data_IF_665399841407
#
_entry.id   IF_665399841407
#
_cell.length_a   1.000
_cell.length_b   1.000
_cell.length_c   1.000
_cell.angle_alpha   90.00
_cell.angle_beta   90.00
_cell.angle_gamma   90.00
#
_symmetry.space_group_name_H-M   'P 1'
#
loop_
_entity.id
_entity.type
_entity.pdbx_description
1 polymer ?
#
# COMPACT_ATOMS: atom_id res chain seq x y z
N UNK A 1 -20.61 32.97 41.01
CA UNK A 1 -21.43 34.00 39.49
C UNK A 1 -22.10 33.47 38.45
N UNK A 2 -22.95 33.59 38.18
CA UNK A 2 -23.36 32.67 36.82
C UNK A 2 -23.09 33.93 35.43
N UNK A 3 -23.25 33.11 34.38
CA UNK A 3 -23.35 33.59 33.07
C UNK A 3 -24.18 32.55 32.05
N UNK A 4 -24.84 32.29 31.55
CA UNK A 4 -25.89 32.64 30.65
C UNK A 4 -25.31 32.72 29.23
N UNK A 5 -26.10 31.00 28.89
CA UNK A 5 -25.89 30.38 27.71
C UNK A 5 -26.71 32.08 26.57
N UNK A 6 -26.31 31.97 25.18
CA UNK A 6 -27.32 32.47 23.71
C UNK A 6 -26.98 31.74 22.96
N UNK A 7 -28.27 31.01 22.79
CA UNK A 7 -28.44 30.37 21.68
C UNK A 7 -28.84 31.60 20.46
N UNK A 8 -28.83 31.37 18.87
CA UNK A 8 -29.02 32.23 18.08
C UNK A 8 -29.48 30.69 16.93
N UNK A 9 -31.07 31.17 16.46
CA UNK A 9 -31.45 29.89 15.87
C UNK A 9 -31.62 30.97 14.24
N UNK A 10 -31.75 29.72 13.24
CA UNK A 10 -31.59 30.28 11.76
C UNK A 10 -32.00 30.00 11.46
N UNK A 11 -33.50 29.95 10.81
CA UNK A 11 -34.82 29.50 10.45
C UNK A 11 -34.65 29.52 8.61
N UNK A 12 -34.61 27.67 8.15
CA UNK A 12 -34.32 27.91 6.26
C UNK A 12 -35.75 28.26 5.87
N UNK A 13 -35.70 29.05 4.76
CA UNK A 13 -37.35 29.15 4.14
C UNK A 13 -36.98 28.14 3.43
N UNK A 14 -38.05 26.92 2.71
CA UNK A 14 -38.20 26.15 1.49
C UNK A 14 -38.66 27.17 0.48
N UNK A 15 -38.50 26.92 -0.80
CA UNK A 15 -38.99 27.49 -2.27
C UNK A 15 -38.99 26.26 -3.47
N UNK A 16 -40.38 26.00 -3.30
CA UNK A 16 -39.88 24.94 -3.94
C UNK A 16 -41.24 25.40 -5.87
N UNK A 17 -40.52 25.27 -6.78
CA UNK A 17 -40.99 25.44 -7.94
C UNK A 17 -41.26 24.72 -9.01
N UNK A 18 -42.43 24.21 -9.17
CA UNK A 18 -42.67 22.89 -10.30
C UNK A 18 -43.06 23.93 -11.47
N UNK A 19 -43.28 22.83 -12.45
CA UNK A 19 -44.07 22.63 -13.70
C UNK A 19 -43.54 23.15 -15.12
N UNK A 20 -43.68 21.98 -15.99
CA UNK A 20 -44.34 21.68 -16.85
C UNK A 20 -44.06 21.54 -18.54
N UNK A 21 -44.13 21.06 -19.75
CA UNK A 21 -44.77 20.26 -19.94
C UNK A 21 -44.70 20.71 -21.72
N UNK A 22 -44.99 19.70 -22.43
CA UNK A 22 -45.33 19.53 -23.70
C UNK A 22 -44.54 20.06 -25.14
N UNK A 23 -44.43 18.98 -26.20
CA UNK A 23 -45.28 18.47 -26.44
C UNK A 23 -44.53 17.75 -28.10
N UNK A 24 -44.29 16.80 -28.65
CA UNK A 24 -45.08 16.38 -29.51
C UNK A 24 -44.49 16.36 -30.89
N UNK A 25 -44.39 15.51 -31.97
CA UNK A 25 -44.38 14.96 -33.05
C UNK A 25 -43.97 14.11 -33.92
N UNK A 26 -44.35 13.24 -34.17
CA UNK A 26 -44.07 11.99 -35.15
C UNK A 26 -43.98 12.56 -36.70
N UNK A 27 -43.27 12.38 -37.14
CA UNK A 27 -43.44 11.70 -38.86
C UNK A 27 -42.88 10.03 -39.15
N UNK A 28 -43.49 9.44 -39.72
CA UNK A 28 -43.05 8.35 -40.69
C UNK A 28 -42.56 9.11 -41.62
N UNK A 29 -42.08 8.01 -42.32
CA UNK A 29 -42.15 7.65 -44.26
C UNK A 29 -41.02 7.08 -44.80
N UNK A 30 -40.22 6.00 -45.96
CA UNK A 30 -40.88 5.31 -45.83
C UNK A 30 -39.64 4.62 -46.94
N UNK A 31 -39.46 3.21 -47.07
CA UNK A 31 -38.79 1.75 -47.86
C UNK A 31 -38.10 2.64 -49.29
N UNK A 32 -37.10 2.29 -49.75
CA UNK A 32 -37.24 1.48 -51.14
C UNK A 32 -35.07 0.86 -51.30
N UNK A 33 -35.66 -0.26 -51.43
CA UNK A 33 -34.56 -1.66 -52.35
C UNK A 33 -33.82 -1.01 -53.72
N UNK A 34 -32.37 -1.66 -54.00
CA UNK A 34 -32.76 -1.96 -54.87
C UNK A 34 -31.61 -2.53 -55.31
N UNK A 35 -31.19 -3.95 -55.18
CA UNK A 35 -30.46 -4.86 -55.77
C UNK A 35 -28.67 -4.67 -56.27
N UNK A 36 -27.65 -5.31 -56.20
CA UNK A 36 -26.87 -6.03 -57.10
C UNK A 36 -25.72 -6.01 -57.78
N UNK A 37 -24.59 -6.55 -57.35
CA UNK A 37 -23.78 -6.25 -58.39
C UNK A 37 -22.15 -7.00 -57.71
N UNK A 38 -22.21 -8.60 -57.74
CA UNK A 38 -21.24 -9.54 -57.98
C UNK A 38 -19.80 -8.97 -58.22
N UNK A 39 -18.99 -9.50 -57.76
CA UNK A 39 -17.55 -10.69 -58.11
C UNK A 39 -16.42 -9.78 -57.41
N UNK A 40 -15.66 -11.11 -56.98
CA UNK A 40 -14.47 -11.05 -57.21
C UNK A 40 -13.32 -10.87 -55.95
N UNK A 41 -12.77 -11.46 -55.65
CA UNK A 41 -11.67 -11.92 -54.85
C UNK A 41 -10.12 -11.12 -54.63
N UNK A 42 -9.41 -10.55 -53.59
CA UNK A 42 -8.39 -10.96 -53.49
C UNK A 42 -8.01 -11.53 -51.82
N UNK A 43 -7.21 -12.49 -51.54
CA UNK A 43 -7.18 -12.93 -50.26
C UNK A 43 -5.92 -12.38 -49.53
N UNK A 44 -6.11 -11.76 -48.62
CA UNK A 44 -4.73 -10.93 -47.57
C UNK A 44 -5.08 -11.82 -46.31
N UNK A 45 -4.15 -12.94 -45.78
CA UNK A 45 -4.33 -12.74 -44.73
C UNK A 45 -4.11 -11.97 -43.92
N UNK A 46 -4.75 -11.50 -42.76
CA UNK A 46 -5.03 -10.87 -41.81
C UNK A 46 -4.73 -11.66 -40.11
N UNK A 47 -3.73 -11.51 -39.65
CA UNK A 47 -3.70 -12.19 -38.62
C UNK A 47 -4.90 -11.32 -37.66
N UNK A 48 -5.46 -12.43 -37.04
CA UNK A 48 -6.72 -11.83 -36.22
C UNK A 48 -6.03 -11.88 -34.81
N UNK A 49 -5.62 -10.03 -34.43
CA UNK A 49 -5.98 -10.05 -33.38
C UNK A 49 -7.19 -10.59 -32.48
N UNK A 50 -6.97 -11.77 -31.33
CA UNK A 50 -7.98 -11.95 -30.30
C UNK A 50 -8.21 -10.46 -30.02
N UNK A 51 -9.55 -9.85 -30.45
CA UNK A 51 -10.06 -8.87 -29.29
C UNK A 51 -10.79 -10.00 -28.01
N UNK A 52 -9.93 -10.15 -26.89
CA UNK A 52 -10.74 -10.40 -25.61
C UNK A 52 -12.34 -9.39 -25.42
N UNK A 53 -13.44 -10.60 -26.06
CA UNK A 53 -14.59 -9.63 -25.14
C UNK A 53 -14.17 -9.61 -23.90
N UNK A 54 -14.29 -8.31 -23.63
CA UNK A 54 -14.67 -7.75 -22.16
C UNK A 54 -15.97 -8.60 -21.86
N UNK A 55 -16.29 -8.95 -20.67
CA UNK A 55 -17.34 -9.69 -19.76
C UNK A 55 -18.47 -8.54 -19.79
N UNK A 56 -19.48 -8.56 -20.25
CA UNK A 56 -20.67 -8.06 -20.21
C UNK A 56 -21.30 -7.87 -18.71
N UNK A 57 -20.72 -8.43 -17.32
CA UNK A 57 -21.50 -9.10 -16.40
C UNK A 57 -21.14 -7.55 -15.32
N UNK A 58 -22.12 -7.93 -14.44
CA UNK A 58 -22.09 -6.58 -13.38
C UNK A 58 -20.91 -6.31 -12.28
N UNK A 59 -20.42 -4.90 -12.24
CA UNK A 59 -19.52 -4.65 -11.85
C UNK A 59 -19.73 -5.01 -10.38
N UNK A 60 -18.55 -5.12 -9.81
CA UNK A 60 -17.98 -5.99 -8.84
C UNK A 60 -17.02 -6.00 -8.25
N UNK A 61 -17.38 -4.50 -7.01
CA UNK A 61 -16.12 -3.95 -6.46
C UNK A 61 -15.97 -4.59 -4.86
N UNK A 62 -14.60 -4.46 -4.90
CA UNK A 62 -13.77 -5.08 -3.51
C UNK A 62 -13.13 -3.70 -2.61
N UNK A 63 -13.40 -3.78 -1.71
CA UNK A 63 -12.51 -2.52 -1.06
C UNK A 63 -10.90 -3.37 -0.52
N UNK A 64 -10.13 -2.16 -0.43
CA UNK A 64 -8.50 -2.78 -0.48
C UNK A 64 -8.32 -1.89 0.27
N UNK A 65 -7.95 -2.47 1.67
CA UNK A 65 -7.02 -1.57 2.92
C UNK A 65 -5.54 -1.02 2.17
N UNK A 66 -5.11 -0.02 2.74
CA UNK A 66 -3.78 0.63 2.20
C UNK A 66 -3.53 1.49 3.05
N UNK A 67 -1.89 1.75 3.31
CA UNK A 67 -1.60 2.76 4.09
C UNK A 67 -1.26 3.51 2.96
N UNK A 68 -1.13 5.45 3.59
CA UNK A 68 -0.74 6.12 3.07
C UNK A 68 -1.75 6.69 1.79
N UNK A 69 -1.26 7.46 1.27
CA UNK A 69 -2.02 8.05 0.00
C UNK A 69 -1.97 8.14 -1.58
N UNK A 70 -0.50 7.68 -1.71
CA UNK A 70 0.11 7.56 -2.81
C UNK A 70 0.00 6.07 -3.01
N UNK A 71 -0.79 5.35 -4.42
CA UNK A 71 -0.96 4.51 -4.97
C UNK A 71 -1.51 3.91 -6.05
N UNK A 72 -0.05 4.54 -7.17
CA UNK A 72 -0.33 4.75 -8.30
C UNK A 72 -0.16 3.24 -8.66
N UNK A 73 0.54 1.93 -8.40
CA UNK A 73 0.35 0.64 -8.64
C UNK A 73 -1.20 0.63 -8.38
N UNK A 74 -1.89 0.56 -7.88
CA UNK A 74 -3.19 0.33 -7.59
C UNK A 74 -4.22 1.19 -8.56
N UNK A 75 -3.86 1.97 -8.72
CA UNK A 75 -4.44 2.87 -9.98
C UNK A 75 -4.39 1.98 -11.42
N UNK A 76 -3.26 1.80 -11.76
CA UNK A 76 -3.00 0.81 -12.90
C UNK A 76 -3.93 -0.57 -12.58
N UNK A 77 -3.28 -0.90 -11.09
CA UNK A 77 -3.64 -2.51 -11.50
C UNK A 77 -5.73 -2.18 -11.57
N UNK A 78 -6.33 -1.28 -11.21
CA UNK A 78 -7.69 -0.76 -11.27
C UNK A 78 -8.11 -0.70 -13.11
N UNK A 79 -7.31 0.06 -13.32
CA UNK A 79 -7.08 0.40 -15.22
C UNK A 79 -7.36 -1.33 -15.70
N UNK A 80 -6.28 -1.99 -15.18
CA UNK A 80 -6.60 -3.75 -16.01
C UNK A 80 -7.41 -4.59 -15.44
N UNK A 81 -7.97 -4.12 -14.39
CA UNK A 81 -9.16 -5.11 -14.20
C UNK A 81 -10.25 -4.69 -14.55
N UNK A 82 -10.69 -3.24 -15.17
CA UNK A 82 -12.00 -3.00 -15.66
C UNK A 82 -12.71 -3.72 -16.54
N UNK A 83 -11.71 -4.97 -17.74
CA UNK A 83 -11.85 -5.67 -18.49
C UNK A 83 -12.51 -6.66 -18.02
N UNK A 84 -12.33 -6.92 -16.47
CA UNK A 84 -13.40 -8.15 -15.90
C UNK A 84 -14.33 -7.72 -15.04
N UNK A 85 -14.67 -6.38 -15.71
CA UNK A 85 -16.06 -5.66 -14.33
C UNK A 85 -15.50 -6.01 -12.68
N UNK A 86 -14.26 -5.57 -12.40
CA UNK A 86 -13.53 -5.71 -11.02
C UNK A 86 -13.04 -4.45 -10.81
N UNK A 87 -13.67 -3.91 -9.67
CA UNK A 87 -12.93 -2.43 -9.09
C UNK A 87 -12.43 -2.65 -7.84
N UNK A 88 -11.22 -2.20 -7.52
CA UNK A 88 -10.83 -1.75 -6.08
C UNK A 88 -11.29 -0.62 -4.92
N UNK A 89 -11.84 -0.63 -4.32
CA UNK A 89 -12.01 0.75 -3.32
C UNK A 89 -10.97 0.77 -2.68
N UNK A 90 -10.19 1.70 -2.48
CA UNK A 90 -8.96 2.08 -1.92
C UNK A 90 -9.69 2.78 -0.67
N UNK A 91 -9.40 1.79 0.69
CA UNK A 91 -9.55 2.12 2.02
C UNK A 91 -8.39 2.36 2.81
N UNK A 92 -8.18 3.80 2.96
CA UNK A 92 -7.29 4.29 3.80
C UNK A 92 -6.91 4.35 5.24
N UNK A 93 -5.42 3.68 5.87
CA UNK A 93 -5.30 3.27 7.10
C UNK A 93 -4.31 4.36 7.38
N UNK A 94 -4.35 4.57 8.67
CA UNK A 94 -3.53 5.39 9.45
C UNK A 94 -2.53 4.77 10.26
N UNK A 95 -2.43 3.76 10.69
CA UNK A 95 -1.69 2.52 11.76
C UNK A 95 -1.50 1.18 10.99
N UNK A 96 -0.85 0.26 11.46
CA UNK A 96 -0.27 -0.91 11.01
C UNK A 96 -1.68 -2.22 11.65
N UNK A 97 -2.29 -1.79 12.36
CA UNK A 97 -3.06 -3.05 12.90
C UNK A 97 -4.51 -2.75 12.59
N UNK A 98 -5.36 -1.96 12.22
CA UNK A 98 -6.71 -1.36 11.81
C UNK A 98 -6.91 -2.18 10.94
N UNK A 99 -5.87 -2.20 9.39
CA UNK A 99 -5.88 -3.06 8.51
C UNK A 99 -6.26 -4.37 8.44
N UNK A 100 -5.44 -5.20 9.20
CA UNK A 100 -5.88 -6.72 9.68
C UNK A 100 -7.16 -6.78 10.79
N UNK A 101 -7.50 -5.86 11.33
CA UNK A 101 -8.28 -6.03 12.06
C UNK A 101 -9.83 -5.92 11.35
N UNK A 102 -9.54 -4.76 10.67
CA UNK A 102 -11.11 -4.84 9.75
C UNK A 102 -11.11 -5.82 8.25
N UNK A 103 -10.16 -6.39 7.62
CA UNK A 103 -10.05 -7.41 6.89
C UNK A 103 -10.88 -8.87 8.15
N UNK A 104 -10.12 -9.22 8.78
CA UNK A 104 -10.74 -10.14 10.08
C UNK A 104 -12.38 -10.05 10.42
N UNK A 105 -12.47 -8.88 10.54
CA UNK A 105 -14.01 -8.42 10.87
C UNK A 105 -14.68 -8.28 9.14
N UNK A 106 -14.32 -8.33 8.20
CA UNK A 106 -14.90 -8.47 6.67
C UNK A 106 -15.02 -6.86 6.62
N UNK A 107 -14.86 -5.57 7.56
CA UNK A 107 -14.98 -4.74 6.82
C UNK A 107 -14.54 -4.12 5.49
N UNK A 108 -13.52 -4.66 4.58
CA UNK A 108 -12.52 -4.84 4.31
C UNK A 108 -12.26 -6.48 3.58
N UNK A 109 -11.99 -6.51 2.12
CA UNK A 109 -11.22 -7.72 1.06
C UNK A 109 -10.49 -8.21 1.18
N UNK A 110 -9.40 -7.35 1.38
CA UNK A 110 -8.12 -7.36 0.90
C UNK A 110 -7.38 -6.43 1.82
N UNK A 111 -6.10 -6.31 2.17
CA UNK A 111 -5.33 -5.60 2.52
C UNK A 111 -3.95 -5.75 1.70
N UNK A 112 -3.48 -4.17 1.54
CA UNK A 112 -1.76 -4.36 0.72
C UNK A 112 -0.74 -3.15 1.72
N UNK A 113 -0.44 -3.43 2.74
CA UNK A 113 0.69 -2.52 3.73
C UNK A 113 1.79 -2.84 3.92
N UNK A 114 1.81 -4.71 4.57
CA UNK A 114 2.14 -5.02 5.60
C UNK A 114 3.33 -5.89 5.05
N UNK A 115 4.30 -6.31 5.28
CA UNK A 115 5.13 -7.39 5.05
C UNK A 115 4.89 -8.50 5.51
N UNK A 116 5.43 -10.14 5.09
CA UNK A 116 4.95 -11.38 5.05
C UNK A 116 5.19 -11.44 6.89
N UNK A 117 6.25 -11.11 6.91
CA UNK A 117 6.85 -11.16 9.06
C UNK A 117 6.02 -10.65 9.60
N UNK A 118 5.62 -9.58 9.59
CA UNK A 118 4.61 -8.64 9.89
C UNK A 118 2.95 -9.13 10.15
N UNK A 119 2.66 -9.65 9.13
CA UNK A 119 1.59 -10.45 8.57
C UNK A 119 1.20 -11.69 9.59
N UNK A 120 2.54 -12.60 9.45
CA UNK A 120 2.50 -13.98 10.31
C UNK A 120 2.49 -13.69 11.81
N UNK A 121 3.38 -12.81 12.38
CA UNK A 121 3.18 -12.19 13.23
C UNK A 121 1.83 -11.63 14.30
N UNK A 122 1.43 -10.96 13.65
CA UNK A 122 -0.02 -10.52 13.88
C UNK A 122 -0.62 -11.24 13.79
N UNK A 123 -1.10 -12.15 12.89
CA UNK A 123 -1.99 -13.50 12.78
C UNK A 123 -1.89 -14.29 14.32
N UNK A 124 -1.00 -14.54 14.21
CA UNK A 124 -0.44 -15.40 14.91
C UNK A 124 -0.84 -15.19 16.72
N UNK A 125 -0.44 -13.42 16.61
CA UNK A 125 -0.69 -13.15 18.30
C UNK A 125 -1.89 -13.20 18.66
N UNK A 126 -2.92 -12.23 17.49
CA UNK A 126 -4.46 -12.62 17.63
C UNK A 126 -5.05 -13.78 17.54
N UNK A 127 -4.30 -14.54 17.26
CA UNK A 127 -5.30 -16.24 17.04
C UNK A 127 -5.76 -15.62 15.77
N UNK A 128 -5.82 -15.28 14.73
CA UNK A 128 -6.77 -15.32 13.34
C UNK A 128 -6.18 -16.66 12.67
N UNK A 129 -7.19 -16.97 12.14
CA UNK A 129 -6.70 -18.79 11.32
C UNK A 129 -7.05 -18.37 9.66
N UNK A 130 -7.64 -17.47 9.75
CA UNK A 130 -8.63 -17.29 8.44
C UNK A 130 -8.09 -16.67 7.37
N UNK A 131 -7.11 -15.86 8.08
CA UNK A 131 -6.23 -14.70 6.77
C UNK A 131 -4.81 -15.56 6.31
N UNK A 132 -4.91 -15.53 4.84
CA UNK A 132 -4.05 -15.65 4.17
C UNK A 132 -3.38 -14.68 3.22
N UNK A 133 -2.14 -15.44 2.99
CA UNK A 133 -1.47 -14.29 1.50
C UNK A 133 -2.38 -14.69 0.19
N UNK A 134 -2.30 -13.69 -0.60
CA UNK A 134 -3.18 -13.64 -1.76
C UNK A 134 -1.82 -13.68 -2.80
N UNK A 135 -0.85 -12.84 -2.46
CA UNK A 135 0.55 -12.57 -3.87
C UNK A 135 1.45 -11.71 -2.71
N UNK A 136 2.49 -12.22 -3.22
CA UNK A 136 3.84 -11.03 -3.20
C UNK A 136 3.54 -9.67 -4.11
N UNK A 137 4.19 -8.54 -3.27
CA UNK A 137 3.73 -7.09 -3.99
C UNK A 137 5.41 -6.89 -4.59
N UNK A 138 5.90 -6.32 -3.57
CA UNK A 138 7.05 -5.42 -3.63
C UNK A 138 8.07 -5.66 -2.31
N UNK A 139 9.37 -5.33 -2.41
CA UNK A 139 10.30 -4.75 -1.39
C UNK A 139 10.63 -3.29 -0.95
N UNK A 140 10.23 -2.45 0.02
CA UNK A 140 10.56 -1.64 0.49
C UNK A 140 11.46 -1.50 1.55
N UNK A 141 12.71 -0.84 1.26
CA UNK A 141 14.35 -0.56 2.06
C UNK A 141 13.62 0.05 3.42
N UNK A 142 14.11 -0.37 4.93
CA UNK A 142 14.13 0.98 5.76
C UNK A 142 15.39 1.68 5.30
N UNK A 143 15.01 2.94 5.78
CA UNK A 143 16.06 4.12 5.81
C UNK A 143 16.10 4.56 7.72
N UNK A 144 18.28 4.80 7.78
CA UNK A 144 18.15 5.42 8.91
C UNK A 144 18.11 7.51 8.22
N UNK A 145 17.13 8.05 9.05
CA UNK A 145 17.24 9.90 8.79
C UNK A 145 17.38 10.27 9.68
N UNK A 146 17.77 11.60 9.64
CA UNK A 146 18.09 12.46 10.88
C UNK A 146 18.02 13.88 10.00
N UNK A 147 17.50 15.01 11.04
CA UNK A 147 17.14 16.43 10.72
C UNK A 147 18.78 16.82 11.24
N UNK A 148 19.50 16.51 12.10
CA UNK A 148 20.32 17.09 12.57
C UNK A 148 21.88 16.51 12.09
N UNK A 149 21.92 15.41 10.95
CA UNK A 149 23.64 15.24 11.15
C UNK A 149 23.16 14.29 9.53
N UNK A 150 24.01 14.64 8.29
CA UNK A 150 24.42 14.47 7.30
C UNK A 150 25.09 12.81 7.10
N UNK A 151 25.86 12.53 8.50
CA UNK A 151 26.35 10.89 7.67
C UNK A 151 26.14 10.23 9.49
N UNK A 152 26.28 9.23 9.54
CA UNK A 152 26.44 7.98 10.34
C UNK A 152 27.91 8.85 11.73
N UNK A 153 29.40 9.00 10.65
CA UNK A 153 29.85 9.50 11.39
C UNK A 153 30.11 11.16 11.89
N UNK A 154 29.65 11.66 11.93
CA UNK A 154 29.36 13.19 12.54
C UNK A 154 28.81 13.18 13.70
N UNK A 155 28.19 12.39 14.33
CA UNK A 155 27.09 12.23 15.34
C UNK A 155 27.94 11.39 16.56
N UNK A 156 28.21 12.48 17.16
CA UNK A 156 28.72 12.38 18.76
C UNK A 156 28.79 12.54 20.31
N UNK A 157 28.79 11.82 21.16
CA UNK A 157 28.21 12.39 22.40
C UNK A 157 26.81 11.21 22.53
N UNK A 158 25.51 11.38 23.07
CA UNK A 158 24.76 10.95 23.62
C UNK A 158 23.77 10.90 22.54
N UNK A 159 23.42 9.48 21.56
CA UNK A 159 22.55 9.72 20.59
C UNK A 159 20.91 8.82 21.13
N UNK A 160 20.40 9.66 20.64
CA UNK A 160 18.65 9.36 21.23
C UNK A 160 17.81 8.88 19.30
N UNK A 161 17.28 7.79 19.60
CA UNK A 161 17.40 6.57 18.61
C UNK A 161 16.21 6.37 18.01
N UNK A 162 15.22 6.45 17.54
CA UNK A 162 13.66 6.23 17.09
C UNK A 162 13.50 5.11 16.76
N UNK A 163 12.81 3.72 16.96
CA UNK A 163 12.78 2.62 15.75
C UNK A 163 11.21 2.54 16.49
N UNK A 164 10.56 2.21 15.26
CA UNK A 164 8.59 1.15 15.67
C UNK A 164 8.68 0.26 16.95
N UNK A 165 7.66 0.12 17.52
CA UNK A 165 7.48 -0.48 18.35
C UNK A 165 6.77 -1.27 18.25
N UNK A 166 6.40 -2.03 17.60
CA UNK A 166 6.19 -3.55 16.35
C UNK A 166 7.25 -4.06 17.03
N UNK A 167 6.98 -5.42 16.98
CA UNK A 167 8.27 -6.44 17.11
C UNK A 167 9.06 -6.46 16.02
N UNK A 168 8.09 -6.64 14.62
CA UNK A 168 8.78 -7.13 13.50
C UNK A 168 9.98 -5.48 12.81
N UNK A 169 9.08 -4.55 12.78
CA UNK A 169 9.64 -3.43 12.33
C UNK A 169 10.69 -2.84 13.38
N UNK A 170 10.50 -2.95 15.02
CA UNK A 170 11.68 -2.64 15.33
C UNK A 170 12.06 -3.84 15.66
N UNK A 171 12.31 -4.64 15.49
CA UNK A 171 13.66 -6.27 15.54
C UNK A 171 14.27 -5.75 14.33
N UNK A 172 13.92 -5.23 12.69
CA UNK A 172 14.24 -4.97 11.52
C UNK A 172 15.08 -3.62 11.78
N UNK A 173 14.52 -2.87 12.30
CA UNK A 173 15.61 -2.19 12.84
C UNK A 173 16.46 -1.78 13.74
N UNK A 174 16.55 -2.80 14.94
CA UNK A 174 17.45 -3.36 15.44
C UNK A 174 18.52 -3.84 15.09
N UNK A 175 18.58 -4.99 13.95
CA UNK A 175 19.44 -5.32 12.87
C UNK A 175 20.02 -4.48 12.24
N UNK A 176 18.87 -3.54 11.75
CA UNK A 176 19.62 -2.70 10.38
C UNK A 176 20.54 -1.54 11.56
N UNK A 177 20.80 -1.05 12.67
CA UNK A 177 21.24 -0.64 13.60
C UNK A 177 22.60 -0.79 13.64
N UNK A 178 22.33 -2.71 14.57
CA UNK A 178 23.17 -3.37 14.34
C UNK A 178 24.80 -3.42 13.22
N UNK A 179 24.03 -3.81 11.79
CA UNK A 179 24.30 -3.28 10.60
C UNK A 179 25.55 -2.46 10.65
N UNK A 180 24.39 -1.18 11.19
CA UNK A 180 25.71 0.38 11.36
C UNK A 180 26.50 0.51 12.18
N UNK A 181 26.76 -0.39 13.36
CA UNK A 181 27.84 -0.36 14.28
C UNK A 181 27.03 0.51 15.60
N UNK A 182 26.16 0.57 15.71
CA UNK A 182 25.63 1.07 17.17
C UNK A 182 25.28 0.32 18.15
N UNK A 183 24.97 -0.45 17.58
CA UNK A 183 24.70 -2.17 18.51
C UNK A 183 25.34 -3.48 18.47
N UNK A 184 25.57 -4.30 19.22
CA UNK A 184 25.70 -5.50 18.43
C UNK A 184 24.59 -6.58 19.47
N UNK A 185 23.60 -7.49 18.89
CA UNK A 185 22.39 -8.10 19.46
C UNK A 185 23.39 -9.66 19.67
N UNK A 186 22.55 -9.91 20.94
CA UNK A 186 22.71 -11.36 21.35
C UNK A 186 22.56 -12.66 19.93
N UNK A 187 23.55 -13.66 19.82
CA UNK A 187 23.38 -14.35 18.46
C UNK A 187 22.19 -15.29 18.45
N UNK A 188 21.33 -15.30 19.34
CA UNK A 188 19.70 -15.90 19.66
C UNK A 188 18.18 -15.42 19.19
N UNK A 189 18.96 -14.06 19.33
CA UNK A 189 18.20 -12.61 18.73
C UNK A 189 16.56 -12.95 17.58
N UNK A 190 17.26 -14.27 16.50
CA UNK A 190 16.88 -14.45 15.69
C UNK A 190 16.26 -13.28 14.73
N UNK A 191 14.73 -13.56 14.22
CA UNK A 191 14.45 -12.21 13.15
C UNK A 191 13.77 -11.04 13.36
N UNK A 192 12.76 -11.59 14.47
CA UNK A 192 12.58 -10.47 15.51
C UNK A 192 13.28 -9.74 16.82
N UNK A 193 14.45 -9.17 16.88
CA UNK A 193 14.86 -9.11 18.28
C UNK A 193 14.45 -7.89 18.93
N UNK A 194 14.45 -7.71 20.39
CA UNK A 194 13.62 -6.79 20.59
C UNK A 194 15.02 -5.60 21.51
N UNK A 195 14.44 -4.59 22.19
CA UNK A 195 15.95 -4.14 22.71
C UNK A 195 16.07 -5.02 24.19
N UNK A 196 15.57 -6.07 24.50
CA UNK A 196 16.03 -6.83 25.86
C UNK A 196 17.23 -7.81 24.78
N UNK A 197 17.58 -8.16 23.97
CA UNK A 197 18.33 -8.55 22.76
C UNK A 197 19.24 -7.82 22.84
N UNK A 198 19.89 -6.58 23.02
CA UNK A 198 21.12 -6.13 22.67
C UNK A 198 22.11 -6.32 23.80
N UNK A 199 22.79 -6.59 23.33
CA UNK A 199 24.23 -7.46 23.77
C UNK A 199 24.65 -6.31 24.27
N UNK A 200 25.07 -5.27 23.31
CA UNK A 200 26.07 -4.41 24.34
C UNK A 200 25.46 -3.10 23.09
N UNK A 201 25.79 -1.48 23.34
CA UNK A 201 26.36 -0.50 23.10
C UNK A 201 27.22 -0.59 22.55
N UNK A 202 27.75 0.15 21.34
CA UNK A 202 28.96 0.23 20.63
C UNK A 202 28.90 1.54 20.24
N UNK A 203 27.94 2.67 20.54
CA UNK A 203 28.14 4.25 20.61
C UNK A 203 27.11 4.22 21.82
N UNK A 204 27.29 5.45 22.64
CA UNK A 204 26.34 6.34 23.84
C UNK A 204 25.08 5.90 22.83
N UNK A 205 24.23 5.48 23.28
CA UNK A 205 22.54 5.08 22.63
C UNK A 205 21.79 4.84 23.53
N UNK A 206 20.53 5.88 23.23
CA UNK A 206 19.08 5.09 23.91
C UNK A 206 18.18 5.19 22.40
N UNK A 207 17.34 4.31 22.57
CA UNK A 207 16.94 3.71 22.01
C UNK A 207 15.44 3.97 22.66
N UNK A 208 14.50 4.48 21.41
CA UNK A 208 13.57 5.14 22.06
C UNK A 208 12.35 4.43 20.76
N UNK A 209 11.23 3.48 21.47
CA UNK A 209 10.23 3.01 20.56
C UNK A 209 9.18 3.72 20.60
N UNK A 210 8.81 4.18 19.22
CA UNK A 210 7.63 4.93 18.97
C UNK A 210 6.75 3.65 18.09
N UNK A 211 5.45 4.57 17.87
CA UNK A 211 4.58 3.85 16.65
C UNK A 211 5.18 4.59 15.36
N UNK A 212 5.22 3.49 14.83
CA UNK A 212 6.08 3.80 13.16
C UNK A 212 5.81 4.99 12.42
N UNK A 213 4.23 5.39 12.16
CA UNK A 213 3.77 6.46 11.92
C UNK A 213 4.28 7.81 12.31
N UNK A 214 4.11 7.64 13.88
CA UNK A 214 4.61 9.06 14.38
C UNK A 214 5.70 9.68 14.12
N UNK A 215 7.42 8.88 14.28
CA UNK A 215 8.68 8.81 14.27
C UNK A 215 8.81 9.92 12.77
N UNK A 216 8.24 10.73 12.19
CA UNK A 216 9.01 11.53 10.97
C UNK A 216 8.71 12.69 11.57
N UNK A 217 7.64 12.97 12.44
CA UNK A 217 7.53 13.95 13.27
C UNK A 217 8.07 14.75 14.31
N UNK A 218 9.01 13.17 14.96
CA UNK A 218 10.04 13.68 16.16
C UNK A 218 11.25 13.73 15.75
N UNK A 219 11.53 13.38 14.24
CA UNK A 219 12.90 13.82 13.57
C UNK A 219 14.14 14.94 14.23
N UNK A 220 12.76 16.18 14.46
CA UNK A 220 13.64 17.30 15.40
C UNK A 220 14.54 16.90 16.34
N UNK A 221 13.80 16.05 17.50
CA UNK A 221 14.41 15.71 18.56
C UNK A 221 15.07 14.74 18.79
N UNK A 222 15.22 13.90 18.01
CA UNK A 222 16.15 12.49 17.49
C UNK A 222 17.52 13.10 16.80
N UNK A 223 18.14 11.70 17.70
CA UNK A 223 19.44 11.96 16.63
C UNK A 223 19.12 11.37 15.14
N UNK A 224 18.82 10.55 15.59
CA UNK A 224 18.31 9.44 13.98
C UNK A 224 17.18 8.69 14.76
N UNK A 225 16.39 8.07 13.41
CA UNK A 225 15.32 7.61 13.41
C UNK A 225 15.71 6.51 12.35
N UNK A 226 15.12 5.14 12.62
CA UNK A 226 14.45 4.24 11.47
C UNK A 226 13.05 4.09 11.15
N UNK A 227 13.17 4.49 9.59
CA UNK A 227 11.64 4.62 8.99
C UNK A 227 11.52 3.84 8.03
N UNK A 228 10.20 3.22 8.05
CA UNK A 228 9.73 2.27 6.75
C UNK A 228 9.26 3.10 5.71
N UNK A 229 9.96 2.76 4.82
CA UNK A 229 9.90 3.55 3.62
C UNK A 229 8.39 4.00 3.43
N UNK A 230 7.22 3.39 3.34
CA UNK A 230 6.03 3.78 3.18
C UNK A 230 5.84 5.48 3.92
N UNK A 231 6.47 4.79 5.22
CA UNK A 231 5.93 6.26 6.57
C UNK A 231 7.15 7.53 6.05
N UNK A 232 7.94 6.83 5.29
CA UNK A 232 8.99 8.14 5.18
C UNK A 232 8.11 8.80 3.78
N UNK A 233 7.92 8.39 2.65
CA UNK A 233 7.28 8.51 1.26
C UNK A 233 5.74 9.61 1.93
N UNK A 234 5.14 9.05 3.19
CA UNK A 234 3.83 10.26 3.75
C UNK A 234 4.37 11.14 4.31
N UNK A 235 5.40 11.36 4.72
CA UNK A 235 6.22 12.39 5.33
C UNK A 235 6.84 12.82 4.37
N UNK A 236 6.41 13.01 2.98
CA UNK A 236 7.77 14.00 1.93
C UNK A 236 9.20 13.68 2.29
N UNK A 237 9.45 12.61 2.90
CA UNK A 237 11.07 11.43 3.18
C UNK A 237 11.18 10.96 1.79
N UNK A 238 12.46 10.77 1.27
CA UNK A 238 12.67 9.76 0.07
C UNK A 238 13.87 8.83 0.93
N UNK A 239 14.15 8.18 0.48
CA UNK A 239 15.54 7.01 0.37
C UNK A 239 16.67 7.93 -0.32
N UNK A 240 16.53 8.39 -1.25
CA UNK A 240 17.56 8.39 -2.32
C UNK A 240 18.24 10.05 -1.66
N UNK A 241 17.63 11.31 -1.37
CA UNK A 241 17.86 12.16 -0.81
C UNK A 241 17.76 12.86 0.68
N UNK A 242 17.08 11.98 1.91
CA UNK A 242 16.70 12.39 2.74
C UNK A 242 17.44 11.02 3.57
N UNK A 243 17.78 10.27 3.48
CA UNK A 243 17.61 8.90 4.22
C UNK A 243 19.94 9.25 4.45
N UNK A 244 20.06 8.89 5.69
CA UNK A 244 21.50 8.76 5.93
C UNK A 244 22.34 7.56 4.99
N UNK A 245 21.52 6.42 5.24
CA UNK A 245 21.58 5.04 4.81
C UNK A 245 20.24 4.17 4.71
N UNK A 246 20.23 3.46 3.78
CA UNK A 246 18.71 2.66 3.97
C UNK A 246 19.33 1.02 3.16
N UNK A 247 18.78 0.10 3.30
CA UNK A 247 18.85 -1.15 3.51
C UNK A 247 19.06 -1.43 1.86
N UNK A 248 19.83 -2.71 1.90
CA UNK A 248 20.12 -2.87 0.41
C UNK A 248 19.19 -4.17 0.10
N UNK A 249 18.13 -3.60 -0.55
CA UNK A 249 16.68 -5.21 -1.21
C UNK A 249 17.49 -6.44 -1.62
N UNK A 250 18.80 -6.51 -2.62
CA UNK A 250 19.43 -7.52 -2.87
C UNK A 250 20.24 -8.19 -1.77
N UNK A 251 20.21 -7.89 -0.36
CA UNK A 251 20.45 -8.72 0.65
C UNK A 251 19.23 -10.07 0.55
N UNK A 252 20.19 -10.92 0.81
CA UNK A 252 19.24 -12.53 0.70
C UNK A 252 18.49 -12.42 2.05
N UNK A 253 18.57 -11.56 3.13
CA UNK A 253 17.53 -11.63 4.36
C UNK A 253 16.27 -10.51 4.06
N UNK A 254 16.03 -9.57 3.04
CA UNK A 254 15.25 -9.42 2.40
C UNK A 254 14.29 -10.27 2.08
N UNK A 255 13.72 -11.08 1.57
CA UNK A 255 12.94 -11.61 1.35
C UNK A 255 12.37 -11.89 2.79
N UNK A 256 12.71 -11.31 4.04
CA UNK A 256 11.69 -11.66 5.52
C UNK A 256 10.84 -10.47 5.01
N UNK A 257 10.62 -9.27 4.29
CA UNK A 257 10.64 -8.36 4.39
C UNK A 257 10.01 -7.65 2.90
N UNK A 258 9.04 -8.49 2.74
CA UNK A 258 8.29 -8.74 1.06
C UNK A 258 7.24 -8.30 1.43
N UNK A 259 6.98 -7.55 0.97
CA UNK A 259 5.29 -6.99 0.92
C UNK A 259 4.18 -7.88 0.42
N UNK A 260 2.89 -7.73 0.95
CA UNK A 260 2.10 -9.15 0.50
C UNK A 260 0.95 -7.78 -0.02
N UNK A 261 -0.18 -9.00 -0.48
CA UNK A 261 -1.63 -9.28 -0.52
C UNK A 261 -2.64 -9.83 -0.03
N UNK A 262 -2.96 -9.73 1.58
CA UNK A 262 -3.32 -10.59 2.53
C UNK A 262 -5.40 -10.56 2.28
N UNK A 263 -5.57 -11.30 2.41
CA UNK A 263 -7.31 -12.02 2.33
C UNK A 263 -7.89 -13.16 3.55
N UNK A 264 -9.21 -13.17 2.91
CA UNK A 264 -9.78 -14.19 4.26
C UNK A 264 -9.38 -15.51 3.00
N UNK A 265 -8.81 -16.81 3.48
CA UNK A 265 -8.32 -17.78 3.07
C UNK A 265 -9.27 -18.67 2.25
N UNK A 266 -11.08 -18.66 2.46
CA UNK A 266 -11.72 -19.35 1.50
C UNK A 266 -11.81 -18.27 0.21
N UNK A 267 -11.44 -17.22 0.31
CA UNK A 267 -11.45 -16.18 -1.23
C UNK A 267 -10.33 -16.04 -1.99
N UNK A 268 -9.24 -16.92 -1.33
CA UNK A 268 -7.97 -16.94 -2.35
C UNK A 268 -7.85 -17.22 -3.33
N UNK A 269 -8.91 -18.79 -3.69
CA UNK A 269 -8.57 -19.78 -5.08
C UNK A 269 -10.30 -18.65 -5.77
N UNK A 270 -10.65 -18.02 -5.14
CA UNK A 270 -11.93 -17.08 -5.98
C UNK A 270 -11.17 -16.41 -7.31
N UNK A 271 -11.76 -16.42 -8.56
CA UNK A 271 -11.49 -16.26 -9.86
C UNK A 271 -11.32 -15.20 -9.83
N UNK A 272 -12.03 -13.72 -9.26
CA UNK A 272 -12.16 -12.65 -9.13
C UNK A 272 -10.27 -12.54 -8.44
N UNK A 273 -10.38 -13.02 -7.21
CA UNK A 273 -8.96 -12.49 -6.38
C UNK A 273 -7.82 -12.84 -7.63
N UNK A 274 -8.21 -13.74 -7.85
CA UNK A 274 -6.67 -14.78 -8.89
C UNK A 274 -6.84 -13.14 -10.01
N UNK A 275 -7.97 -12.53 -10.57
CA UNK A 275 -7.77 -11.71 -11.52
C UNK A 275 -7.02 -10.64 -10.87
N UNK A 276 -7.41 -10.33 -9.45
CA UNK A 276 -6.51 -9.17 -8.71
C UNK A 276 -5.06 -9.59 -8.57
N UNK A 277 -4.80 -10.69 -7.88
CA UNK A 277 -3.65 -11.18 -8.10
C UNK A 277 -3.09 -10.33 -9.70
N UNK A 278 -3.17 -11.56 -10.66
CA UNK A 278 -2.79 -11.41 -11.78
C UNK A 278 -2.70 -9.66 -12.36
N UNK A 279 -3.69 -9.10 -12.11
CA UNK A 279 -3.62 -7.51 -12.81
C UNK A 279 -2.62 -6.88 -11.36
N UNK A 280 -2.27 -6.93 -10.80
CA UNK A 280 -0.76 -6.67 -10.05
C UNK A 280 0.39 -6.67 -10.10
N UNK A 281 0.35 -8.42 -10.32
CA UNK A 281 1.57 -8.92 -10.26
C UNK A 281 1.78 -8.75 -12.22
N UNK A 282 1.44 -8.03 -12.79
CA UNK A 282 1.20 -7.41 -14.35
C UNK A 282 2.64 -7.00 -14.69
N UNK A 283 3.05 -6.51 -15.83
CA UNK A 283 4.65 -5.89 -16.45
C UNK A 283 4.19 -4.52 -16.27
N UNK A 284 2.62 -4.12 -16.59
CA UNK A 284 2.58 -2.35 -16.58
C UNK A 284 2.31 -1.88 -15.12
N UNK A 285 2.55 -3.06 -14.40
CA UNK A 285 1.77 -2.36 -12.49
C UNK A 285 3.38 -2.60 -12.43
N UNK A 286 4.79 -3.29 -12.86
CA UNK A 286 5.94 -3.15 -12.57
C UNK A 286 7.02 -2.50 -12.89
N UNK A 287 6.41 -1.58 -13.80
CA UNK A 287 6.87 -0.30 -14.89
C UNK A 287 6.32 0.43 -13.62
N UNK A 288 4.98 0.84 -13.52
CA UNK A 288 4.42 2.15 -13.02
C UNK A 288 5.21 1.57 -11.40
N UNK A 289 5.69 0.98 -10.44
CA UNK A 289 6.49 0.68 -9.86
C UNK A 289 7.80 1.56 -9.79
N UNK A 290 8.21 1.14 -10.67
CA UNK A 290 9.70 1.24 -11.10
C UNK A 290 10.15 2.88 -11.48
N UNK A 291 9.13 3.52 -12.32
CA UNK A 291 9.10 4.75 -12.70
C UNK A 291 8.40 6.04 -11.46
N UNK A 292 7.67 5.11 -10.47
CA UNK A 292 6.94 6.22 -9.83
C UNK A 292 7.91 6.38 -8.64
N UNK A 293 8.15 4.98 -8.18
CA UNK A 293 8.79 5.00 -7.03
C UNK A 293 10.32 5.31 -6.76
N UNK A 294 11.36 5.58 -8.10
CA UNK A 294 12.67 5.97 -8.22
C UNK A 294 13.45 4.92 -7.51
N UNK A 295 13.43 3.66 -7.67
CA UNK A 295 13.70 2.26 -6.82
C UNK A 295 13.71 2.46 -5.47
N UNK A 296 12.86 2.86 -4.90
CA UNK A 296 12.55 2.98 -3.64
C UNK A 296 11.22 2.02 -3.50
N UNK A 297 10.63 1.15 -4.52
CA UNK A 297 9.89 -0.16 -3.99
C UNK A 297 10.53 -0.98 -5.17
N UNK A 298 10.80 -2.09 -4.84
CA UNK A 298 11.11 -3.12 -6.09
C UNK A 298 9.98 -4.51 -5.81
N UNK A 299 9.41 -4.38 -7.24
CA UNK A 299 8.84 -5.53 -7.45
C UNK A 299 9.63 -6.71 -6.90
N UNK A 300 8.62 -7.87 -6.32
CA UNK A 300 9.32 -9.16 -6.01
C UNK A 300 8.83 -10.63 -6.96
N UNK A 301 7.60 -10.44 -7.81
CA UNK A 301 7.49 -10.96 -8.41
C UNK A 301 8.36 -11.08 -9.83
N UNK A 302 8.48 -12.42 -10.91
CA UNK A 302 9.20 -12.63 -12.14
C UNK A 302 8.39 -12.05 -13.30
#
# INVERSE_FOLDING_TARGET
MKKRFLALGLTVALAAASLAACGGARTKTTEKQTEAGTEKSSEKATEAAKEEKADSGELRTYKLGVNGSDHEEWEKANELLQKDNIKLEMVEFSDYVKPNEALEDGEIDLNAFQTEIYFNNFVKERGYTDLGILAYTQVAPMGIYSSKYKSLDEATGHLIIAIPNDVTNGGRALKFLEKNGFLTLKKEAGLTPTVMDIEKYNKDVEIVEMVATQIPASLPDLSFACINNGVAKDAGLTLKNDAIVYEDYKEPDMKNYWNIIAAKKDRIESEDFQKIKKAYNSDEVKQVILEHYDGQSIPVWD
#
